data_IF_012152232494
#
_entry.id   IF_012152232494
#
_cell.length_a   1.000
_cell.length_b   1.000
_cell.length_c   1.000
_cell.angle_alpha   90.00
_cell.angle_beta   90.00
_cell.angle_gamma   90.00
#
_symmetry.space_group_name_H-M   'P 1'
#
loop_
_entity.id
_entity.type
_entity.pdbx_description
1 polymer ?
#
# COMPACT_ATOMS: atom_id res chain seq x y z
N UNK A 1 1.83 6.72 8.32
CA UNK A 1 1.94 6.20 6.88
C UNK A 1 3.73 6.35 6.91
N UNK A 2 4.08 5.23 6.50
CA UNK A 2 5.45 4.84 6.37
C UNK A 2 6.04 5.18 4.76
N UNK A 3 5.46 4.68 3.92
CA UNK A 3 5.27 5.18 2.28
C UNK A 3 4.11 5.27 1.55
N UNK A 4 3.60 5.53 0.44
CA UNK A 4 2.87 6.25 -0.09
C UNK A 4 3.45 5.92 -2.16
N UNK A 5 2.82 5.31 -2.55
CA UNK A 5 2.26 5.11 -3.87
C UNK A 5 1.28 5.39 -4.86
N UNK A 6 1.77 6.20 -5.99
CA UNK A 6 0.46 6.29 -7.01
C UNK A 6 0.50 5.20 -7.89
N UNK A 7 -0.64 4.95 -8.35
CA UNK A 7 -1.33 3.50 -8.82
C UNK A 7 -1.66 4.30 -10.44
N UNK A 8 -1.52 3.83 -11.40
CA UNK A 8 -2.31 4.23 -12.60
C UNK A 8 -3.66 3.87 -12.12
N UNK A 9 -4.00 4.52 -13.05
CA UNK A 9 -6.08 4.97 -12.90
C UNK A 9 -6.92 5.35 -11.51
N UNK A 10 -5.98 6.47 -11.47
CA UNK A 10 -6.43 7.28 -10.03
C UNK A 10 -6.64 6.92 -8.38
N UNK A 11 -5.51 5.45 -8.67
CA UNK A 11 -5.59 4.71 -6.85
C UNK A 11 -4.29 5.34 -6.74
N UNK A 12 -4.38 5.20 -5.05
CA UNK A 12 -3.14 5.55 -4.22
C UNK A 12 -3.06 4.29 -3.08
N UNK A 13 -1.64 4.13 -2.79
CA UNK A 13 -1.31 2.63 -2.01
C UNK A 13 -0.59 3.70 -0.92
N UNK A 14 -1.07 3.07 0.62
CA UNK A 14 -0.52 4.05 1.66
C UNK A 14 -0.34 2.70 2.78
N UNK A 15 1.39 2.40 3.42
CA UNK A 15 1.71 1.81 3.92
C UNK A 15 1.77 2.54 4.98
N UNK A 16 2.11 1.95 5.94
CA UNK A 16 1.46 1.93 8.02
C UNK A 16 2.76 0.99 8.98
N UNK A 17 3.29 1.49 10.09
CA UNK A 17 3.77 1.27 10.96
C UNK A 17 2.76 0.14 11.33
N UNK A 18 1.99 0.25 11.13
CA UNK A 18 1.01 -0.78 12.14
C UNK A 18 1.17 -1.72 11.03
N UNK A 19 1.40 -2.25 10.41
CA UNK A 19 1.83 -3.32 8.99
C UNK A 19 0.76 -3.75 7.80
N UNK A 20 -0.68 -2.34 8.25
CA UNK A 20 -1.09 -2.18 7.36
C UNK A 20 -0.69 -1.51 5.49
N UNK A 21 -1.33 -2.23 4.60
CA UNK A 21 -1.23 -1.36 3.21
C UNK A 21 -3.13 -1.63 2.94
N UNK A 22 -3.13 -0.43 2.81
CA UNK A 22 -4.37 0.49 2.26
C UNK A 22 -4.48 0.94 0.53
N UNK A 23 -5.50 0.37 0.06
CA UNK A 23 -5.56 0.72 -1.25
C UNK A 23 -6.85 1.88 -1.25
N UNK A 24 -6.46 3.55 -1.98
CA UNK A 24 -7.04 4.70 -2.08
C UNK A 24 -7.80 4.57 -3.64
N UNK A 25 -9.38 5.18 -3.77
CA UNK A 25 -9.92 5.46 -4.70
C UNK A 25 -9.37 7.09 -4.63
N UNK A 26 -9.01 7.85 -5.38
CA UNK A 26 -8.65 9.61 -5.18
C UNK A 26 -10.00 10.19 -5.87
N UNK A 27 -10.45 9.74 -6.97
CA UNK A 27 -11.69 10.30 -6.97
C UNK A 27 -13.20 10.42 -6.30
N UNK A 28 -13.42 9.42 -5.43
CA UNK A 28 -14.09 9.38 -4.35
C UNK A 28 -13.70 9.42 -2.81
N UNK A 29 -12.24 10.02 -2.52
CA UNK A 29 -11.63 9.64 -1.46
C UNK A 29 -12.05 8.43 -0.51
N UNK A 30 -12.38 7.45 -0.82
CA UNK A 30 -12.73 6.44 -0.38
C UNK A 30 -11.30 5.37 0.00
N UNK A 31 -10.99 4.74 1.33
CA UNK A 31 -10.63 3.63 1.18
C UNK A 31 -11.58 2.46 0.87
N UNK A 32 -10.57 2.01 -0.84
CA UNK A 32 -11.64 0.93 -0.94
C UNK A 32 -11.24 -0.27 -0.72
N UNK A 33 -9.84 -0.77 -0.15
CA UNK A 33 -9.46 -1.70 0.48
C UNK A 33 -8.58 -2.26 1.00
N UNK A 34 -8.22 -2.89 2.21
CA UNK A 34 -7.37 -3.12 2.78
C UNK A 34 -6.34 -4.33 2.34
N UNK A 35 -5.17 -4.10 1.54
CA UNK A 35 -4.60 -5.10 0.14
C UNK A 35 -3.44 -6.35 0.82
N UNK A 36 -2.93 -5.81 2.27
CA UNK A 36 -1.90 -6.34 2.97
C UNK A 36 -2.09 -5.99 3.99
N UNK A 37 -1.32 -7.02 4.94
CA UNK A 37 -1.61 -6.68 6.39
C UNK A 37 0.29 -7.15 6.75
N UNK A 38 1.23 -6.83 7.00
CA UNK A 38 2.19 -7.44 7.82
C UNK A 38 2.13 -7.70 9.33
N UNK A 39 2.92 -8.50 10.03
CA UNK A 39 3.00 -8.17 11.54
C UNK A 39 3.97 -7.42 12.08
N UNK A 40 4.23 -6.67 11.47
CA UNK A 40 5.33 -5.29 11.72
C UNK A 40 4.99 -4.13 10.97
N UNK A 41 5.97 -2.86 10.79
CA UNK A 41 5.72 -1.71 10.50
C UNK A 41 6.71 -2.30 8.68
N UNK A 42 5.62 -1.71 7.98
CA UNK A 42 5.96 -2.02 6.13
C UNK A 42 7.13 -0.29 6.34
N UNK A 43 7.77 -0.67 5.92
CA UNK A 43 8.68 0.51 5.35
C UNK A 43 9.01 1.27 4.13
N UNK A 44 9.17 0.04 3.16
CA UNK A 44 8.95 0.63 1.51
C UNK A 44 8.08 -0.74 0.95
N UNK A 45 7.43 -0.11 -0.65
CA UNK A 45 6.68 -0.74 -1.53
C UNK A 45 7.19 -0.14 -2.55
N UNK A 46 6.74 -1.10 -3.60
CA UNK A 46 6.72 -1.08 -4.81
C UNK A 46 5.28 -1.87 -5.43
N UNK A 47 4.80 -1.08 -6.52
CA UNK A 47 3.68 -2.12 -7.14
C UNK A 47 3.79 -1.73 -8.87
N UNK A 48 3.73 -2.99 -9.42
CA UNK A 48 3.84 -3.03 -10.98
C UNK A 48 2.23 -2.97 -11.29
N UNK A 49 1.62 -2.08 -12.12
CA UNK A 49 0.35 -2.32 -12.34
C UNK A 49 0.66 -3.13 -13.68
N UNK A 50 1.54 -3.54 -14.51
CA UNK A 50 1.37 -4.57 -15.58
C UNK A 50 0.66 -6.15 -14.89
N UNK A 51 1.42 -6.51 -14.20
CA UNK A 51 1.34 -7.71 -13.13
C UNK A 51 0.26 -7.77 -12.03
N UNK A 52 -0.10 -6.46 -11.74
CA UNK A 52 -0.79 -6.49 -9.99
C UNK A 52 -0.16 -7.00 -8.84
N UNK A 53 1.26 -7.12 -9.44
CA UNK A 53 2.21 -7.15 -8.21
C UNK A 53 2.42 -6.15 -7.07
N UNK A 54 2.19 -6.64 -5.71
CA UNK A 54 2.46 -6.07 -4.63
C UNK A 54 3.89 -6.05 -3.93
N UNK A 55 4.84 -5.71 -3.83
CA UNK A 55 6.03 -5.91 -3.23
C UNK A 55 6.25 -5.08 -1.71
N UNK A 56 6.22 -5.83 -0.89
CA UNK A 56 6.43 -4.73 0.36
C UNK A 56 7.76 -5.29 1.55
N UNK A 57 8.21 -4.56 1.75
CA UNK A 57 9.17 -4.81 3.17
C UNK A 57 9.52 -3.77 4.40
N UNK A 58 9.57 -4.58 5.10
CA UNK A 58 9.25 -3.75 6.60
C UNK A 58 10.53 -4.52 7.77
N UNK A 59 10.20 -4.07 8.62
CA UNK A 59 11.35 -4.75 9.85
C UNK A 59 11.04 -6.50 10.27
N UNK A 60 11.51 -6.94 10.45
CA UNK A 60 10.98 -8.05 10.86
C UNK A 60 11.26 -8.42 12.55
N UNK A 61 11.10 -8.45 13.29
CA UNK A 61 11.08 -8.95 14.91
C UNK A 61 12.68 -9.74 14.89
#
# INVERSE_FOLDING_TARGET
VSCVKMLSGERVLTASHDGSVKMWDVRTDTCVATVGRCSSAVLCMEYDDSTGMLAAGGRDP
#
